data_IF_562680309131
#
_entry.id   IF_562680309131
#
_cell.length_a   1.000
_cell.length_b   1.000
_cell.length_c   1.000
_cell.angle_alpha   90.00
_cell.angle_beta   90.00
_cell.angle_gamma   90.00
#
_symmetry.space_group_name_H-M   'P 1'
#
loop_
_entity.id
_entity.type
_entity.pdbx_description
1 polymer ?
#
# COMPACT_ATOMS: atom_id res chain seq x y z
N UNK A 1 1.43 -17.32 -7.33
CA UNK A 1 2.71 -16.33 -7.84
C UNK A 1 2.43 -15.42 -8.58
N UNK A 2 1.82 -14.18 -7.63
CA UNK A 2 1.68 -13.26 -7.54
C UNK A 2 1.91 -12.17 -7.11
N UNK A 3 3.73 -12.36 -6.19
CA UNK A 3 4.12 -11.48 -5.45
C UNK A 3 5.32 -10.70 -6.22
N UNK A 4 5.10 -10.64 -7.41
CA UNK A 4 5.83 -9.91 -8.95
C UNK A 4 4.99 -8.56 -8.64
N UNK A 5 5.54 -7.01 -7.55
CA UNK A 5 5.20 -6.06 -8.37
C UNK A 5 5.48 -5.37 -9.71
N UNK A 6 4.32 -4.94 -10.81
CA UNK A 6 4.71 -4.84 -12.03
C UNK A 6 3.70 -4.05 -12.39
N UNK A 7 4.15 -2.78 -13.20
CA UNK A 7 3.04 -1.89 -13.91
C UNK A 7 2.88 -3.05 -15.11
N UNK A 8 3.70 -3.81 -15.76
CA UNK A 8 3.54 -4.38 -16.94
C UNK A 8 2.67 -6.14 -16.79
N UNK A 9 1.94 -6.17 -15.44
CA UNK A 9 1.15 -7.16 -15.79
C UNK A 9 -0.31 -6.45 -15.12
N UNK A 10 -1.15 -6.03 -15.25
CA UNK A 10 -2.35 -5.47 -14.61
C UNK A 10 -3.01 -6.57 -14.10
N UNK A 11 -3.87 -6.40 -13.03
CA UNK A 11 -5.02 -7.38 -12.50
C UNK A 11 -5.89 -6.51 -11.91
N UNK A 12 -5.86 -4.97 -12.61
CA UNK A 12 -7.52 -4.22 -12.16
C UNK A 12 -7.64 -3.40 -13.47
N UNK A 13 -8.93 -3.01 -13.36
CA UNK A 13 -8.96 -2.52 -14.79
C UNK A 13 -8.42 -0.81 -15.05
N UNK A 14 -8.49 -0.15 -13.87
CA UNK A 14 -7.89 1.24 -14.32
C UNK A 14 -5.89 0.94 -14.38
N UNK A 15 -5.39 -0.24 -14.29
CA UNK A 15 -3.91 -0.39 -14.44
C UNK A 15 -3.79 -1.21 -15.68
N UNK A 16 -4.83 -2.22 -16.22
CA UNK A 16 -5.14 -2.41 -18.06
C UNK A 16 -4.83 -0.65 -18.65
N UNK A 17 -6.01 -0.16 -18.10
CA UNK A 17 -6.36 1.07 -19.25
C UNK A 17 -4.68 1.90 -18.93
N UNK A 18 -4.07 2.38 -18.02
CA UNK A 18 -2.65 2.38 -17.60
C UNK A 18 -1.54 1.57 -18.48
N UNK A 19 -1.75 0.42 -18.58
CA UNK A 19 -0.89 -0.83 -19.25
C UNK A 19 -0.76 -0.15 -20.73
N UNK A 20 -2.03 0.16 -21.25
CA UNK A 20 -2.58 0.50 -23.23
C UNK A 20 -2.11 2.33 -23.03
N UNK A 21 -1.73 3.10 -22.12
CA UNK A 21 -0.91 4.15 -22.47
C UNK A 21 0.24 4.10 -22.93
N UNK A 22 0.82 3.23 -21.37
CA UNK A 22 2.36 2.64 -21.65
C UNK A 22 2.56 2.19 -23.01
N UNK A 23 2.30 1.39 -23.34
CA UNK A 23 2.36 0.53 -24.82
C UNK A 23 2.39 1.50 -26.04
N UNK A 24 1.27 2.47 -26.06
CA UNK A 24 0.47 3.88 -27.16
C UNK A 24 1.89 4.56 -27.17
N UNK A 25 2.34 4.70 -26.02
CA UNK A 25 3.31 6.16 -25.94
C UNK A 25 4.98 5.11 -26.66
N UNK A 26 5.59 4.08 -25.42
CA UNK A 26 6.38 3.57 -26.22
C UNK A 26 6.76 3.14 -27.47
N UNK A 27 6.21 2.62 -28.13
CA UNK A 27 5.47 2.22 -29.35
C UNK A 27 5.64 3.47 -30.08
N UNK A 28 4.55 4.71 -30.34
CA UNK A 28 4.69 5.64 -30.98
C UNK A 28 5.86 6.75 -31.06
N UNK A 29 6.46 6.72 -29.50
CA UNK A 29 8.01 6.92 -29.19
C UNK A 29 9.05 6.84 -29.74
N UNK A 30 8.86 4.90 -30.08
CA UNK A 30 10.03 4.43 -30.61
C UNK A 30 9.93 4.90 -32.18
N UNK A 31 8.84 4.95 -32.72
CA UNK A 31 8.61 4.88 -33.87
C UNK A 31 9.03 6.38 -34.48
N UNK A 32 8.63 7.07 -33.68
CA UNK A 32 9.47 8.60 -33.75
C UNK A 32 11.19 8.95 -33.61
N UNK A 33 11.28 7.97 -32.70
CA UNK A 33 13.17 8.28 -32.33
C UNK A 33 13.50 7.40 -33.35
N UNK A 34 13.02 6.09 -33.99
CA UNK A 34 13.59 5.66 -35.46
C UNK A 34 13.75 6.63 -36.36
N UNK A 35 12.30 6.77 -36.86
CA UNK A 35 12.26 8.05 -37.87
C UNK A 35 13.27 8.95 -38.12
N UNK A 36 13.58 9.63 -37.21
CA UNK A 36 14.12 10.98 -36.75
C UNK A 36 15.95 10.32 -36.43
N UNK A 37 16.30 9.18 -36.11
CA UNK A 37 17.81 8.52 -36.39
C UNK A 37 17.57 8.41 -37.68
N UNK A 38 17.11 7.58 -38.49
CA UNK A 38 16.83 7.56 -40.10
C UNK A 38 16.90 9.02 -40.89
N UNK A 39 16.09 9.50 -40.72
CA UNK A 39 16.45 11.19 -41.56
C UNK A 39 18.01 11.55 -41.07
N UNK A 40 18.15 11.72 -39.66
CA UNK A 40 19.91 12.29 -39.04
C UNK A 40 20.70 11.14 -40.16
N UNK A 41 20.30 10.28 -40.39
CA UNK A 41 21.78 9.35 -41.18
C UNK A 41 21.81 9.49 -42.29
N UNK A 42 20.36 9.83 -42.32
CA UNK A 42 20.38 10.01 -44.55
C UNK A 42 21.04 11.61 -44.54
N UNK A 43 20.91 12.87 -43.91
CA UNK A 43 21.46 14.36 -43.71
C UNK A 43 23.08 13.54 -43.69
N UNK A 44 23.39 12.80 -43.22
CA UNK A 44 24.89 13.23 -42.89
C UNK A 44 25.64 11.90 -43.76
N UNK A 45 24.76 11.19 -44.99
CA UNK A 45 25.46 10.51 -46.18
C UNK A 45 24.64 10.71 -46.95
N UNK A 46 24.01 11.74 -46.78
CA UNK A 46 23.81 12.97 -48.40
C UNK A 46 25.02 13.92 -48.83
N UNK A 47 26.11 13.44 -49.44
CA UNK A 47 26.13 15.64 -50.67
C UNK A 47 25.03 16.20 -50.96
N UNK A 48 25.72 17.32 -50.74
CA UNK A 48 24.72 18.36 -50.47
C UNK A 48 23.42 18.43 -51.46
N UNK A 49 22.27 17.92 -51.40
CA UNK A 49 21.26 17.96 -52.04
C UNK A 49 19.95 19.33 -51.77
N UNK A 50 19.72 20.14 -52.64
CA UNK A 50 18.97 21.41 -52.52
C UNK A 50 17.41 20.58 -51.61
N UNK A 51 16.99 20.89 -49.90
CA UNK A 51 15.76 20.93 -49.87
C UNK A 51 15.12 21.74 -49.74
N UNK A 52 13.56 21.67 -49.57
CA UNK A 52 12.97 23.31 -49.48
C UNK A 52 12.38 23.30 -47.86
N UNK A 53 13.62 24.20 -47.36
CA UNK A 53 13.25 24.10 -45.65
C UNK A 53 11.85 24.34 -44.74
N UNK A 54 10.95 25.03 -45.74
CA UNK A 54 9.87 25.17 -45.40
C UNK A 54 9.21 23.88 -45.04
N UNK A 55 8.99 23.36 -46.24
CA UNK A 55 8.12 21.91 -46.23
C UNK A 55 8.84 21.30 -45.06
N UNK A 56 9.85 21.12 -44.46
CA UNK A 56 10.23 20.07 -43.35
C UNK A 56 9.72 21.44 -42.01
N UNK A 57 9.79 22.23 -42.02
CA UNK A 57 10.13 22.94 -40.47
C UNK A 57 8.23 23.02 -40.71
N UNK A 58 7.78 23.47 -41.55
CA UNK A 58 5.95 23.83 -41.05
C UNK A 58 5.39 22.25 -41.42
N UNK A 59 5.34 21.31 -42.19
CA UNK A 59 5.05 20.10 -42.42
C UNK A 59 5.46 19.52 -41.16
N UNK A 60 7.20 18.84 -41.28
CA UNK A 60 7.34 17.70 -40.21
C UNK A 60 7.75 17.94 -38.81
N UNK A 61 7.68 19.72 -38.63
CA UNK A 61 8.18 20.44 -37.16
C UNK A 61 7.20 21.24 -36.90
N UNK A 62 6.35 21.31 -37.33
CA UNK A 62 4.77 22.35 -36.73
C UNK A 62 3.65 21.13 -36.40
N UNK A 63 3.33 20.92 -37.97
CA UNK A 63 2.29 20.40 -38.38
C UNK A 63 2.21 18.71 -38.08
N UNK A 64 2.77 18.19 -38.40
CA UNK A 64 2.96 16.62 -37.43
C UNK A 64 2.83 16.29 -35.93
N UNK A 65 3.80 17.32 -35.52
CA UNK A 65 3.84 17.16 -33.82
C UNK A 65 2.35 17.55 -33.46
N UNK A 66 1.60 18.60 -33.36
CA UNK A 66 0.56 19.53 -33.51
C UNK A 66 -0.50 18.19 -33.98
N UNK A 67 -0.71 17.62 -34.95
CA UNK A 67 -1.82 16.73 -35.05
C UNK A 67 -1.20 15.14 -34.17
N UNK A 68 -0.52 14.75 -34.15
CA UNK A 68 -0.19 13.89 -33.35
C UNK A 68 -0.31 14.16 -32.00
N UNK A 69 -0.24 14.99 -31.23
CA UNK A 69 -0.36 15.60 -29.75
C UNK A 69 -1.82 16.19 -29.79
N UNK A 70 -2.53 16.76 -30.61
CA UNK A 70 -3.64 16.42 -30.56
C UNK A 70 -4.55 15.19 -30.76
N UNK A 71 -4.36 14.07 -31.50
CA UNK A 71 -5.04 13.34 -31.30
C UNK A 71 -4.56 12.34 -29.85
N UNK A 72 -3.63 12.16 -29.50
CA UNK A 72 -2.79 11.94 -27.95
C UNK A 72 -3.57 12.13 -27.36
N UNK A 73 -3.98 13.49 -27.22
CA UNK A 73 -4.60 14.36 -26.03
C UNK A 73 -6.24 13.86 -26.31
N UNK A 74 -6.49 14.30 -27.21
CA UNK A 74 -8.57 13.51 -27.58
C UNK A 74 -8.16 11.97 -27.30
N UNK A 75 -7.61 11.00 -27.10
CA UNK A 75 -7.53 9.58 -26.69
C UNK A 75 -7.57 9.41 -25.49
N UNK A 76 -6.33 10.15 -25.20
CA UNK A 76 -5.44 9.84 -23.64
C UNK A 76 -6.96 10.71 -22.30
N UNK A 77 -7.56 11.72 -23.28
CA UNK A 77 -8.40 12.53 -22.20
C UNK A 77 -9.98 11.15 -22.27
N UNK A 78 -10.53 11.08 -23.48
CA UNK A 78 -11.45 9.79 -23.62
C UNK A 78 -10.60 8.60 -22.89
N UNK A 79 -9.56 7.93 -22.91
CA UNK A 79 -9.52 7.05 -22.33
C UNK A 79 -9.66 7.36 -20.48
N UNK A 80 -8.90 8.27 -20.30
CA UNK A 80 -8.67 8.77 -18.70
C UNK A 80 -10.48 8.74 -18.27
N UNK A 81 -11.45 9.28 -18.79
CA UNK A 81 -12.33 8.97 -18.60
C UNK A 81 -13.28 7.92 -18.38
N UNK A 82 -12.56 6.81 -18.14
CA UNK A 82 -13.21 5.33 -18.26
C UNK A 82 -12.08 4.69 -16.67
N UNK A 83 -11.41 5.53 -16.27
CA UNK A 83 -10.61 5.33 -14.80
C UNK A 83 -12.28 5.00 -13.89
N UNK A 84 -11.72 4.52 -13.20
CA UNK A 84 -13.06 4.53 -11.74
C UNK A 84 -13.39 5.56 -11.20
N UNK A 85 -14.37 6.13 -10.65
CA UNK A 85 -14.46 7.36 -10.41
C UNK A 85 -13.87 7.36 -9.05
N UNK A 86 -13.70 8.10 -8.28
CA UNK A 86 -12.75 8.05 -7.14
C UNK A 86 -13.65 9.25 -6.05
N UNK A 87 -15.00 8.35 -5.59
CA UNK A 87 -15.82 8.46 -4.81
C UNK A 87 -15.95 7.12 -3.96
N UNK A 88 -17.03 7.85 -2.72
CA UNK A 88 -17.49 6.75 -1.90
C UNK A 88 -19.00 6.31 -1.90
N UNK A 89 -19.70 6.82 -3.01
CA UNK A 89 -20.87 6.71 -3.61
C UNK A 89 -21.08 5.31 -3.60
N UNK A 90 -22.03 4.49 -2.87
CA UNK A 90 -22.33 2.85 -3.21
C UNK A 90 -21.12 2.21 -3.33
N UNK A 91 -19.78 2.35 -2.52
CA UNK A 91 -18.65 1.68 -2.43
C UNK A 91 -18.69 1.32 -1.31
N UNK A 92 -18.09 -0.12 -0.66
CA UNK A 92 -17.36 -0.20 1.05
C UNK A 92 -16.07 0.56 0.86
N UNK A 93 -16.01 1.17 1.99
CA UNK A 93 -15.20 2.09 2.10
C UNK A 93 -13.92 1.94 3.59
N UNK A 94 -12.80 1.80 3.01
CA UNK A 94 -11.76 1.23 3.87
C UNK A 94 -11.09 2.57 4.33
N UNK A 95 -10.74 2.87 5.69
CA UNK A 95 -9.53 4.22 5.83
C UNK A 95 -8.47 3.80 6.17
N UNK A 96 -7.50 4.61 5.43
CA UNK A 96 -6.07 3.98 5.10
C UNK A 96 -5.18 5.49 5.49
N UNK A 97 -4.51 5.11 6.59
CA UNK A 97 -3.38 6.05 7.45
C UNK A 97 -2.39 6.02 7.24
N UNK A 98 -1.65 6.79 6.57
CA UNK A 98 -0.18 7.12 6.46
C UNK A 98 0.56 7.24 7.53
N UNK A 99 1.72 6.39 8.01
CA UNK A 99 2.81 7.05 9.05
C UNK A 99 3.92 6.42 9.18
N UNK A 100 5.00 6.79 9.23
CA UNK A 100 6.39 6.68 9.26
C UNK A 100 6.56 5.57 10.24
N UNK A 101 6.64 3.89 9.49
CA UNK A 101 6.77 3.48 8.63
C UNK A 101 5.92 2.53 8.06
N UNK A 102 5.12 2.71 8.03
CA UNK A 102 3.85 1.76 8.15
C UNK A 102 2.19 2.29 7.87
N UNK A 103 1.16 1.62 7.82
CA UNK A 103 0.05 1.84 7.53
C UNK A 103 -1.18 1.22 8.30
N UNK A 104 -1.91 1.93 8.90
CA UNK A 104 -2.91 1.74 9.32
C UNK A 104 -4.28 1.72 9.08
N UNK A 105 -4.96 0.57 8.51
CA UNK A 105 -5.60 0.16 7.61
C UNK A 105 -7.49 0.14 8.81
N UNK A 106 -8.48 0.53 8.90
CA UNK A 106 -9.43 0.67 8.96
C UNK A 106 -11.54 0.22 8.57
N UNK A 107 -11.45 -0.97 8.90
CA UNK A 107 -12.69 -1.05 8.34
C UNK A 107 -13.87 -0.97 9.22
N UNK A 108 -15.31 -1.73 8.53
CA UNK A 108 -16.15 -0.83 9.61
C UNK A 108 -16.79 -2.45 9.32
N UNK A 109 -17.63 -2.92 10.83
CA UNK A 109 -17.92 -3.78 11.08
C UNK A 109 -19.48 -3.92 10.04
N UNK A 110 -19.72 -4.24 9.09
CA UNK A 110 -21.50 -4.44 8.89
C UNK A 110 -22.43 -4.92 9.73
N UNK A 111 -21.84 -6.00 10.71
CA UNK A 111 -22.93 -6.03 12.17
C UNK A 111 -23.39 -5.31 13.56
N UNK A 112 -21.59 -4.40 13.66
CA UNK A 112 -22.18 -3.74 14.77
C UNK A 112 -21.55 -2.27 14.13
N UNK A 113 -20.90 -1.86 13.07
CA UNK A 113 -20.67 -0.87 12.82
C UNK A 113 -19.40 -0.09 13.85
N UNK A 114 -18.52 -1.08 14.52
CA UNK A 114 -17.36 -1.30 15.18
C UNK A 114 -16.27 -1.14 14.68
N UNK A 115 -15.53 -0.28 14.35
CA UNK A 115 -14.18 0.27 13.40
C UNK A 115 -13.31 -1.16 14.05
N UNK A 116 -12.69 -2.06 13.14
CA UNK A 116 -11.75 -2.90 12.97
C UNK A 116 -10.68 -2.28 12.34
N UNK A 117 -9.29 -2.16 13.70
CA UNK A 117 -8.83 -1.68 12.61
C UNK A 117 -7.07 -2.40 12.71
N UNK A 118 -6.42 -2.62 11.14
CA UNK A 118 -5.34 -3.58 11.28
C UNK A 118 -4.29 -2.72 10.94
N UNK A 119 -3.27 -3.18 10.50
CA UNK A 119 -2.24 -2.67 9.91
C UNK A 119 -1.19 -3.21 8.64
N UNK A 120 -0.80 -2.79 7.11
CA UNK A 120 0.29 -3.22 6.30
C UNK A 120 -0.42 -3.96 5.70
N UNK A 121 -2.02 -4.36 5.49
CA UNK A 121 -2.51 -5.44 5.33
C UNK A 121 -4.13 -5.13 4.41
N UNK A 122 -4.30 -4.37 3.56
CA UNK A 122 -5.55 -4.21 3.28
C UNK A 122 -6.24 -5.28 2.29
N UNK A 123 -7.44 -6.08 2.95
CA UNK A 123 -7.49 -7.15 1.97
C UNK A 123 -9.53 -6.62 1.10
N UNK A 124 -9.63 -6.68 0.27
CA UNK A 124 -10.66 -6.60 -0.45
C UNK A 124 -11.24 -7.45 -1.45
N UNK A 125 -13.01 -7.53 -1.35
CA UNK A 125 -13.33 -8.33 -2.03
C UNK A 125 -13.01 -8.40 -3.45
N UNK A 126 -13.23 -9.70 -4.42
CA UNK A 126 -12.35 -10.06 -5.98
C UNK A 126 -13.64 -9.26 -6.73
N UNK A 127 -13.57 -8.53 -7.60
CA UNK A 127 -14.80 -8.58 -9.01
C UNK A 127 -15.42 -7.30 -8.09
N UNK A 128 -15.12 -6.25 -7.72
CA UNK A 128 -16.01 -5.30 -6.55
C UNK A 128 -14.84 -3.83 -6.42
N UNK A 129 -15.65 -2.73 -6.58
CA UNK A 129 -14.64 -1.69 -6.39
C UNK A 129 -15.04 -1.02 -5.18
N UNK A 130 -13.54 -0.72 -4.21
CA UNK A 130 -13.11 -0.34 -3.11
C UNK A 130 -13.05 1.19 -3.24
N UNK A 131 -13.92 1.74 -2.01
CA UNK A 131 -12.96 2.85 -2.17
C UNK A 131 -12.50 3.38 -0.71
N UNK A 132 -10.85 3.64 -0.73
CA UNK A 132 -9.75 3.71 0.14
C UNK A 132 -10.05 5.47 0.01
N UNK A 133 -10.30 5.70 1.16
CA UNK A 133 -10.66 7.03 1.85
C UNK A 133 -9.18 7.27 2.99
N UNK A 134 -8.39 8.32 2.58
CA UNK A 134 -6.40 8.04 3.19
C UNK A 134 -6.40 9.49 3.44
N UNK A 135 -5.51 9.32 4.13
CA UNK A 135 -4.73 10.57 4.66
C UNK A 135 -3.50 10.49 5.46
N UNK A 136 -2.73 11.12 5.84
CA UNK A 136 -1.27 10.86 6.52
C UNK A 136 -1.32 11.32 7.73
N UNK A 137 -0.73 10.85 8.67
CA UNK A 137 -0.42 11.61 10.30
C UNK A 137 1.01 12.45 10.57
N UNK A 138 1.58 12.02 9.54
CA UNK A 138 3.08 12.82 9.70
C UNK A 138 3.94 13.40 8.32
N UNK A 139 3.97 12.89 7.45
CA UNK A 139 4.65 13.47 6.01
C UNK A 139 3.76 12.95 4.70
N UNK A 140 3.95 13.66 3.83
CA UNK A 140 3.27 13.33 2.71
C UNK A 140 3.77 11.54 2.13
N UNK A 141 2.96 10.58 1.99
CA UNK A 141 3.61 9.33 1.68
C UNK A 141 2.49 9.71 0.48
N UNK A 142 2.22 8.27 -0.54
CA UNK A 142 1.99 7.87 -1.49
C UNK A 142 1.48 6.15 -1.86
N UNK A 143 0.53 6.10 -1.84
CA UNK A 143 -0.18 4.72 -1.78
C UNK A 143 -0.13 4.17 -3.06
N UNK A 144 0.70 2.85 -3.54
CA UNK A 144 0.50 2.85 -4.87
C UNK A 144 0.88 0.88 -4.70
N UNK A 145 -0.56 0.28 -5.74
CA UNK A 145 -0.45 -0.89 -6.22
C UNK A 145 -0.47 -0.55 -7.50
N UNK A 146 0.90 -1.09 -8.19
CA UNK A 146 0.80 -1.12 -9.47
C UNK A 146 0.44 -2.05 -10.33
N UNK A 147 0.15 -3.05 -9.74
CA UNK A 147 -0.76 -4.26 -10.60
C UNK A 147 -2.20 -4.04 -11.00
N UNK A 148 -3.45 -2.89 -9.13
CA UNK A 148 -4.52 -2.76 -9.55
C UNK A 148 -4.62 -0.90 -10.26
N UNK A 149 -4.07 -0.46 -9.97
CA UNK A 149 -4.03 1.04 -9.98
C UNK A 149 -3.13 1.86 -9.92
N UNK A 150 -3.13 3.21 -10.57
CA UNK A 150 -2.09 4.48 -10.04
C UNK A 150 -2.18 4.74 -9.13
N UNK A 151 -1.16 5.47 -8.81
CA UNK A 151 -0.58 6.06 -7.44
C UNK A 151 -1.70 7.19 -6.72
N UNK A 152 -1.87 7.90 -5.24
CA UNK A 152 -2.32 8.29 -4.79
C UNK A 152 -1.81 8.94 -3.97
N UNK A 153 -1.69 9.97 -3.89
CA UNK A 153 -0.36 11.05 -2.28
C UNK A 153 -1.62 11.21 -1.05
N UNK A 154 -0.87 11.05 0.04
CA UNK A 154 -1.69 11.02 1.15
C UNK A 154 -0.79 12.15 1.93
N UNK A 155 -1.90 13.12 2.09
CA UNK A 155 -1.40 14.82 2.43
C UNK A 155 -2.00 14.91 3.56
N UNK A 156 -0.74 15.19 4.91
CA UNK A 156 -1.75 15.60 6.50
C UNK A 156 -2.58 16.60 6.18
N UNK A 157 -4.02 16.62 7.06
CA UNK A 157 -5.00 17.43 6.95
C UNK A 157 -5.47 17.66 5.68
N UNK A 158 -5.82 16.32 4.90
CA UNK A 158 -6.61 16.46 3.44
C UNK A 158 -7.03 15.06 3.83
N UNK A 159 -8.26 14.18 3.14
CA UNK A 159 -8.82 13.22 3.17
C UNK A 159 -8.81 13.06 1.12
N UNK A 160 -7.71 11.76 0.64
CA UNK A 160 -7.78 12.30 -0.48
C UNK A 160 -8.57 10.27 -0.50
N UNK A 161 -9.25 9.89 -1.99
CA UNK A 161 -9.66 9.00 -2.55
C UNK A 161 -9.04 8.32 -3.07
N UNK A 162 -9.01 7.09 -3.01
CA UNK A 162 -8.24 5.58 -4.36
C UNK A 162 -9.27 4.64 -4.05
N UNK A 163 -10.07 4.91 -5.25
CA UNK A 163 -11.03 3.21 -5.83
C UNK A 163 -10.02 2.04 -6.01
N UNK A 164 -10.17 1.26 -5.85
CA UNK A 164 -9.29 0.48 -5.96
C UNK A 164 -10.56 -1.05 -6.43
N UNK A 165 -10.14 -2.09 -7.64
CA UNK A 165 -10.47 -3.34 -7.58
C UNK A 165 -9.72 -4.00 -8.40
N UNK A 166 -9.82 -5.19 -8.17
CA UNK A 166 -9.19 -6.75 -8.23
C UNK A 166 -9.83 -7.85 -8.86
N UNK A 167 -9.70 -8.15 -10.04
CA UNK A 167 -10.13 -8.88 -10.77
C UNK A 167 -10.63 -10.43 -10.73
N UNK A 168 -8.84 -10.51 -9.74
CA UNK A 168 -8.18 -12.14 -9.79
C UNK A 168 -8.39 -12.04 -7.91
N UNK A 169 -8.74 -13.23 -7.31
CA UNK A 169 -8.18 -13.32 -6.05
C UNK A 169 -6.42 -13.13 -6.47
N UNK A 170 -6.10 -12.99 -5.07
CA UNK A 170 -4.18 -13.15 -5.01
C UNK A 170 -4.24 -11.98 -4.29
N UNK A 171 -2.56 -11.80 -4.01
CA UNK A 171 -1.87 -10.78 -3.24
C UNK A 171 -1.15 -10.01 -4.13
N UNK A 172 -1.41 -8.90 -4.15
CA UNK A 172 -1.02 -8.11 -4.40
C UNK A 172 -0.02 -6.63 -3.59
N UNK A 173 1.16 -7.25 -4.22
CA UNK A 173 2.39 -6.09 -3.54
C UNK A 173 1.96 -4.30 -3.84
N UNK A 174 1.80 -3.40 -2.67
CA UNK A 174 1.87 -2.29 -3.05
C UNK A 174 3.37 -1.51 -2.25
N UNK A 175 3.45 -0.41 -1.90
CA UNK A 175 4.33 0.57 -1.43
C UNK A 175 4.05 1.79 -1.30
N UNK A 176 4.39 2.52 -0.67
CA UNK A 176 5.22 4.19 -0.51
C UNK A 176 5.68 4.28 -1.73
N UNK A 177 4.85 5.08 -2.45
CA UNK A 177 5.51 6.26 -3.87
C UNK A 177 6.01 7.61 -3.74
N UNK A 178 6.13 7.90 -2.40
CA UNK A 178 6.46 9.16 -1.93
C UNK A 178 7.70 9.83 -0.94
N UNK A 179 8.55 9.76 -1.30
CA UNK A 179 9.44 10.08 -0.49
C UNK A 179 9.20 10.53 0.80
N UNK A 180 9.32 9.83 1.97
CA UNK A 180 8.72 9.58 3.33
C UNK A 180 10.20 9.79 4.55
N UNK A 181 11.26 9.87 4.09
CA UNK A 181 12.47 9.49 5.50
C UNK A 181 13.15 8.85 5.08
N UNK A 182 13.42 7.95 5.77
CA UNK A 182 14.76 7.03 6.23
C UNK A 182 14.11 5.26 5.86
N UNK A 183 13.29 5.29 6.00
CA UNK A 183 12.69 4.08 5.84
C UNK A 183 11.52 4.43 4.71
N UNK A 184 11.42 5.06 3.70
CA UNK A 184 10.67 4.75 2.57
C UNK A 184 10.60 3.55 1.29
N UNK A 185 12.12 3.24 1.45
CA UNK A 185 11.77 1.99 0.71
C UNK A 185 11.75 0.94 0.72
N UNK A 186 11.49 0.78 3.01
CA UNK A 186 11.40 -0.25 3.50
C UNK A 186 9.35 -0.07 4.59
N UNK A 187 8.48 0.88 3.51
CA UNK A 187 7.08 1.40 3.87
C UNK A 187 6.20 0.87 2.77
N UNK A 188 5.94 -0.86 2.37
CA UNK A 188 5.67 -2.07 1.47
C UNK A 188 4.02 -2.30 2.66
N UNK A 189 3.25 -2.78 1.94
CA UNK A 189 1.88 -3.09 2.47
C UNK A 189 1.37 -4.31 1.12
N UNK A 190 0.54 -5.12 1.73
CA UNK A 190 -0.55 -6.29 0.62
C UNK A 190 -1.96 -5.54 0.46
N UNK A 191 -2.09 -5.57 -1.01
CA UNK A 191 -3.37 -6.05 -0.92
C UNK A 191 -4.01 -7.55 -1.44
N UNK A 192 -5.11 -7.74 -0.13
CA UNK A 192 -5.27 -9.29 -0.44
C UNK A 192 -6.50 -9.18 -1.26
N UNK A 193 -6.99 -9.80 -2.35
CA UNK A 193 -8.35 -9.64 -2.79
C UNK A 193 -8.62 -11.34 -2.88
N UNK A 194 -9.63 -11.58 -1.99
CA UNK A 194 -10.36 -12.66 -1.49
C UNK A 194 -11.85 -12.71 -2.66
N UNK A 195 -12.62 -14.22 -2.38
CA UNK A 195 -13.35 -14.10 -2.72
C UNK A 195 -14.24 -13.43 -2.07
N UNK A 196 -15.93 -12.79 -1.92
CA UNK A 196 -16.59 -12.34 -0.93
C UNK A 196 -17.23 -13.23 0.49
N UNK A 197 -17.32 -14.53 0.25
CA UNK A 197 -17.33 -14.94 1.79
C UNK A 197 -16.24 -15.48 2.33
N UNK A 198 -14.92 -15.63 1.55
CA UNK A 198 -13.71 -15.61 2.53
C UNK A 198 -13.32 -14.05 3.06
N UNK A 199 -13.76 -13.45 2.38
CA UNK A 199 -13.69 -11.66 2.94
C UNK A 199 -14.50 -11.40 4.10
N UNK A 200 -15.68 -11.56 4.03
CA UNK A 200 -16.54 -11.62 5.07
C UNK A 200 -16.30 -12.29 6.01
N UNK A 201 -15.76 -13.59 6.21
CA UNK A 201 -15.50 -14.31 6.88
C UNK A 201 -13.74 -13.91 8.05
N UNK A 202 -13.15 -13.41 7.13
CA UNK A 202 -11.86 -12.90 7.66
C UNK A 202 -12.16 -11.49 8.10
N UNK A 203 -12.68 -10.75 7.81
CA UNK A 203 -13.40 -9.21 8.68
C UNK A 203 -14.69 -9.85 9.82
N UNK A 204 -15.04 -10.88 9.76
CA UNK A 204 -15.44 -11.18 10.96
C UNK A 204 -14.90 -11.39 12.51
N UNK A 205 -13.80 -12.26 11.66
CA UNK A 205 -12.84 -12.79 12.72
C UNK A 205 -12.06 -11.79 13.24
N UNK A 206 -11.78 -10.81 11.97
CA UNK A 206 -10.76 -9.64 12.84
C UNK A 206 -11.46 -8.54 13.61
N UNK A 207 -12.77 -8.65 13.64
CA UNK A 207 -13.77 -8.08 14.50
C UNK A 207 -13.66 -8.43 15.87
N UNK A 208 -13.30 -9.96 16.36
CA UNK A 208 -13.19 -10.44 17.29
C UNK A 208 -11.52 -9.93 18.10
N UNK A 209 -12.12 -10.56 19.53
CA UNK A 209 -10.99 -10.51 20.47
C UNK A 209 -9.71 -11.25 20.00
N UNK A 210 -8.42 -10.59 20.97
CA UNK A 210 -7.00 -11.89 20.86
C UNK A 210 -7.48 -13.20 21.33
N UNK A 211 -6.60 -14.28 20.56
CA UNK A 211 -7.23 -15.68 21.72
C UNK A 211 -6.56 -15.57 22.84
N UNK A 212 -6.78 -16.51 23.61
CA UNK A 212 -6.43 -16.71 24.70
C UNK A 212 -5.55 -16.96 25.08
N UNK A 213 -4.47 -16.80 26.07
CA UNK A 213 -3.05 -17.37 26.54
C UNK A 213 -3.91 -18.41 27.32
N UNK A 214 -3.31 -19.79 27.04
CA UNK A 214 -3.97 -20.83 27.71
C UNK A 214 -2.69 -21.99 28.33
N UNK A 215 -1.60 -21.92 27.31
CA UNK A 215 -0.22 -22.59 27.92
C UNK A 215 0.44 -21.81 28.46
N UNK A 216 1.39 -21.82 29.31
CA UNK A 216 2.14 -21.74 30.65
C UNK A 216 3.09 -20.31 29.63
N UNK A 217 3.77 -20.87 28.38
CA UNK A 217 4.31 -19.86 27.68
C UNK A 217 4.04 -18.91 26.83
N UNK A 218 2.83 -18.95 26.80
CA UNK A 218 1.72 -17.94 26.01
C UNK A 218 1.45 -16.66 26.94
N UNK A 219 0.95 -17.50 28.57
CA UNK A 219 0.98 -16.52 29.63
C UNK A 219 2.49 -15.51 29.76
N UNK A 220 3.48 -15.99 29.64
CA UNK A 220 4.92 -15.71 30.04
C UNK A 220 4.82 -14.43 28.98
N UNK A 221 4.47 -14.92 27.95
CA UNK A 221 4.48 -13.67 26.64
C UNK A 221 3.61 -12.50 26.55
N UNK A 222 2.45 -13.19 27.06
CA UNK A 222 1.39 -11.86 27.43
C UNK A 222 2.25 -10.93 28.66
N UNK A 223 2.45 -11.93 29.75
CA UNK A 223 2.99 -11.03 30.82
C UNK A 223 4.26 -10.43 30.42
N UNK A 224 4.85 -10.49 29.48
CA UNK A 224 6.19 -10.13 28.85
C UNK A 224 5.91 -8.45 28.06
N UNK A 225 4.93 -8.85 27.37
CA UNK A 225 3.94 -8.07 26.60
C UNK A 225 4.04 -6.48 27.40
N UNK A 226 2.79 -7.02 28.50
CA UNK A 226 2.74 -6.12 29.87
C UNK A 226 3.78 -5.45 30.28
N UNK A 227 5.14 -5.83 30.92
CA UNK A 227 5.38 -5.54 31.71
C UNK A 227 6.95 -4.53 30.77
N UNK A 228 7.05 -5.42 29.69
CA UNK A 228 7.69 -4.22 28.55
C UNK A 228 7.15 -3.35 28.02
N UNK A 229 5.70 -2.80 28.48
CA UNK A 229 4.82 -1.64 28.02
C UNK A 229 4.73 -1.61 26.77
N UNK A 230 4.48 -2.58 26.08
CA UNK A 230 3.79 -2.68 24.76
C UNK A 230 2.74 -2.22 24.59
N UNK A 231 1.93 -1.96 25.53
CA UNK A 231 0.74 -1.80 25.52
C UNK A 231 0.37 -0.04 25.20
N UNK A 232 1.32 0.34 25.61
CA UNK A 232 1.66 2.03 25.35
C UNK A 232 1.60 2.23 23.67
N UNK A 233 2.09 1.48 23.02
CA UNK A 233 2.19 1.93 21.29
C UNK A 233 1.08 0.81 21.17
N UNK A 234 0.68 -0.77 21.21
CA UNK A 234 -0.09 -1.63 20.63
C UNK A 234 -1.59 -2.27 21.13
N UNK A 235 -2.18 -1.95 20.62
CA UNK A 235 -3.46 -2.71 21.20
C UNK A 235 -3.14 -4.05 20.55
N UNK A 236 -4.14 -4.79 22.01
CA UNK A 236 -4.16 -6.10 21.63
C UNK A 236 -5.37 -5.92 22.74
N UNK A 237 -6.91 -6.24 21.47
CA UNK A 237 -8.33 -6.39 22.17
C UNK A 237 -8.40 -7.69 22.87
N UNK A 238 -8.97 -7.37 24.12
CA UNK A 238 -9.42 -8.07 24.69
C UNK A 238 -8.11 -8.11 26.07
N UNK A 239 -6.61 -7.52 26.11
CA UNK A 239 -5.66 -7.45 26.76
C UNK A 239 -5.66 -5.94 27.32
N UNK A 240 -5.29 -4.89 26.28
CA UNK A 240 -5.20 -3.84 26.57
C UNK A 240 -6.50 -2.71 26.69
N UNK A 241 -7.05 -3.24 26.98
CA UNK A 241 -9.05 -3.07 27.26
C UNK A 241 -9.24 -2.42 28.80
N UNK A 242 -8.00 -2.05 29.10
CA UNK A 242 -8.08 -1.17 30.47
C UNK A 242 -8.49 0.61 29.26
N UNK A 243 -9.92 0.95 29.96
CA UNK A 243 -10.80 1.77 29.21
C UNK A 243 -9.52 3.52 29.40
N UNK A 244 -9.60 4.09 28.04
CA UNK A 244 -9.19 5.19 28.59
C UNK A 244 -9.94 6.13 29.54
N UNK A 245 -8.74 6.73 30.24
CA UNK A 245 -9.11 7.85 30.85
C UNK A 245 -9.76 8.84 30.11
N UNK A 246 -11.38 9.31 30.27
CA UNK A 246 -12.06 10.11 29.79
C UNK A 246 -12.24 9.73 28.13
N UNK A 247 -13.89 9.85 28.03
CA UNK A 247 -14.44 9.75 26.58
C UNK A 247 -13.62 11.14 25.57
N UNK A 248 -12.88 11.94 25.93
CA UNK A 248 -12.07 13.04 24.63
C UNK A 248 -11.31 12.03 24.27
N UNK A 249 -10.48 10.72 24.21
CA UNK A 249 -9.56 10.21 23.75
C UNK A 249 -10.73 9.30 22.52
N UNK A 250 -11.38 9.17 22.22
CA UNK A 250 -12.54 9.15 21.30
C UNK A 250 -12.54 10.26 19.99
N UNK A 251 -12.02 11.14 20.23
CA UNK A 251 -11.83 12.16 19.09
C UNK A 251 -10.29 12.42 18.72
N UNK A 252 -9.56 11.77 19.76
CA UNK A 252 -7.92 11.88 19.34
C UNK A 252 -7.58 10.50 18.64
N UNK A 253 -8.53 9.92 17.96
CA UNK A 253 -8.63 8.59 17.19
C UNK A 253 -6.85 8.80 16.10
N UNK A 254 -6.23 9.70 15.96
CA UNK A 254 -5.38 9.79 15.07
C UNK A 254 -3.92 9.63 15.60
N UNK A 255 -3.69 9.29 17.27
CA UNK A 255 -2.43 8.88 18.10
C UNK A 255 -1.87 7.71 18.51
N UNK A 256 -2.39 6.74 17.46
CA UNK A 256 -2.34 5.10 18.28
C UNK A 256 -0.91 5.26 17.68
N UNK A 257 0.25 5.20 18.26
CA UNK A 257 1.57 5.14 17.72
C UNK A 257 2.27 4.39 17.20
N UNK A 258 1.70 2.75 17.84
CA UNK A 258 2.24 1.23 16.81
C UNK A 258 0.48 1.04 15.56
N UNK A 259 0.88 -0.34 15.36
CA UNK A 259 0.14 -1.31 14.61
C UNK A 259 -0.74 -1.61 15.56
N UNK A 260 -1.77 -2.72 15.35
CA UNK A 260 -3.06 -3.51 16.24
C UNK A 260 -2.10 -3.97 16.04
N UNK A 261 -2.04 -5.10 17.12
CA UNK A 261 -1.82 -6.40 17.26
C UNK A 261 -2.42 -7.51 17.80
N UNK A 262 -3.64 -7.45 17.54
CA UNK A 262 -4.83 -8.33 18.06
C UNK A 262 -4.65 -9.49 16.76
N UNK A 263 -4.71 -9.43 15.81
CA UNK A 263 -4.71 -10.56 14.69
C UNK A 263 -2.99 -10.86 14.03
N UNK A 264 -1.74 -10.12 14.81
CA UNK A 264 -0.82 -9.72 13.88
C UNK A 264 -0.06 -11.33 13.59
N UNK A 265 -0.41 -12.66 14.39
CA UNK A 265 0.01 -13.60 14.08
C UNK A 265 -0.65 -14.19 12.63
N UNK A 266 -1.58 -13.80 12.16
CA UNK A 266 -2.51 -14.17 10.55
C UNK A 266 -1.94 -13.30 9.66
N UNK A 267 -0.87 -12.39 9.99
CA UNK A 267 0.22 -11.64 8.61
C UNK A 267 1.33 -12.07 8.76
N UNK A 268 1.06 -11.82 6.93
CA UNK A 268 2.06 -12.17 5.96
C UNK A 268 2.79 -12.14 6.47
N UNK A 269 3.44 -10.55 6.54
CA UNK A 269 4.63 -10.05 6.98
C UNK A 269 4.60 -8.95 8.08
N UNK A 270 5.72 -8.70 8.45
CA UNK A 270 5.57 -8.12 9.78
C UNK A 270 6.63 -6.60 9.19
N UNK A 271 6.98 -5.55 10.30
CA UNK A 271 7.63 -4.51 9.77
C UNK A 271 7.55 -3.99 8.30
N UNK A 272 6.19 -3.45 7.62
CA UNK A 272 5.36 -2.92 6.68
C UNK A 272 6.31 -3.59 5.76
N UNK A 273 6.06 -4.90 5.81
CA UNK A 273 6.19 -6.09 4.32
C UNK A 273 7.96 -6.07 4.45
N UNK A 274 9.30 -5.87 5.32
CA UNK A 274 10.53 -5.90 5.26
C UNK A 274 10.87 -7.39 5.87
N UNK A 275 10.13 -8.12 6.58
CA UNK A 275 10.32 -9.72 7.44
C UNK A 275 8.50 -10.52 6.95
N UNK A 276 8.95 -11.77 6.74
CA UNK A 276 8.22 -12.85 7.25
C UNK A 276 7.81 -12.80 8.32
N UNK A 277 6.48 -12.93 8.65
CA UNK A 277 6.16 -13.25 9.95
C UNK A 277 6.19 -14.56 10.45
N UNK A 278 6.88 -14.90 11.11
CA UNK A 278 6.97 -16.33 11.87
C UNK A 278 7.97 -15.76 13.48
N UNK A 279 7.97 -17.12 14.28
CA UNK A 279 8.26 -16.53 15.29
C UNK A 279 9.88 -16.04 15.95
N UNK A 280 10.85 -16.54 14.74
CA UNK A 280 12.36 -15.98 14.14
C UNK A 280 11.96 -14.48 13.84
N UNK A 281 11.51 -14.13 13.48
CA UNK A 281 11.43 -12.69 12.80
C UNK A 281 10.92 -11.65 14.15
N UNK A 282 10.15 -12.24 14.66
CA UNK A 282 9.37 -11.34 15.66
C UNK A 282 10.29 -10.91 16.63
N UNK A 283 10.99 -12.50 17.40
CA UNK A 283 12.12 -11.92 18.10
C UNK A 283 13.04 -10.86 17.65
N UNK A 284 13.48 -11.17 16.51
CA UNK A 284 14.52 -10.20 15.77
C UNK A 284 13.89 -8.91 15.79
N UNK A 285 12.88 -8.29 15.10
CA UNK A 285 12.38 -7.26 15.00
C UNK A 285 11.90 -6.81 16.51
N UNK A 286 11.87 -7.49 17.38
CA UNK A 286 11.28 -7.06 18.81
C UNK A 286 12.46 -6.41 19.90
N UNK A 287 13.76 -7.40 19.83
CA UNK A 287 15.14 -7.23 20.67
C UNK A 287 16.10 -6.11 19.63
N UNK A 288 15.70 -5.50 18.33
CA UNK A 288 16.77 -4.93 17.66
C UNK A 288 15.76 -4.29 16.45
N UNK A 289 14.67 -2.98 16.19
CA UNK A 289 13.81 -2.56 15.03
C UNK A 289 14.99 -1.98 14.57
N UNK A 290 15.81 -1.30 15.02
CA UNK A 290 16.77 -0.71 14.36
C UNK A 290 18.09 -1.41 13.46
N UNK A 291 18.01 -2.43 13.80
CA UNK A 291 18.94 -3.53 13.23
C UNK A 291 18.60 -3.81 11.51
N UNK A 292 16.84 -3.77 11.16
CA UNK A 292 16.16 -4.38 10.58
C UNK A 292 15.66 -3.39 9.68
N UNK A 293 15.20 -2.08 10.69
CA UNK A 293 14.61 -0.74 9.84
C UNK A 293 15.16 1.01 10.60
N UNK A 294 16.35 0.92 10.57
CA UNK A 294 17.01 2.39 10.84
C UNK A 294 16.26 3.38 10.98
N UNK A 295 16.02 4.43 12.09
CA UNK A 295 15.16 5.40 12.21
C UNK A 295 13.96 5.29 12.35
N UNK A 296 13.42 3.77 12.78
CA UNK A 296 11.85 3.55 13.17
C UNK A 296 11.25 3.61 14.67
N UNK A 297 10.42 4.49 14.25
CA UNK A 297 9.83 4.91 16.17
C UNK A 297 9.74 4.02 17.72
N UNK A 298 10.03 2.76 16.84
CA UNK A 298 9.65 1.25 17.92
C UNK A 298 10.89 1.26 18.46
N UNK A 299 10.98 1.41 19.62
CA UNK A 299 12.23 1.32 20.63
C UNK A 299 12.77 0.17 20.73
N UNK A 300 14.19 -0.40 21.10
CA UNK A 300 14.30 -2.09 20.65
C UNK A 300 14.54 -2.15 22.55
N UNK A 301 13.46 -3.36 22.62
CA UNK A 301 13.86 -4.21 23.90
C UNK A 301 14.90 -5.23 24.23
N UNK A 302 16.32 -4.76 24.55
CA UNK A 302 17.16 -5.00 24.20
C UNK A 302 17.59 -5.97 25.85
N UNK A 303 16.63 -5.08 26.83
CA UNK A 303 16.53 -5.92 28.31
C UNK A 303 16.22 -6.92 28.48
N UNK A 304 15.08 -7.43 27.45
CA UNK A 304 14.58 -9.26 27.28
C UNK A 304 15.69 -10.04 27.39
N UNK A 305 15.75 -11.05 28.12
CA UNK A 305 16.44 -12.48 28.36
C UNK A 305 15.77 -13.11 27.33
N UNK A 306 16.52 -14.34 26.89
CA UNK A 306 16.15 -15.10 25.30
C UNK A 306 15.31 -15.87 25.86
N UNK A 307 14.72 -16.16 26.76
CA UNK A 307 13.63 -17.06 27.33
C UNK A 307 12.45 -16.20 26.87
N UNK A 308 12.04 -15.32 27.77
CA UNK A 308 10.90 -14.20 27.86
C UNK A 308 10.94 -13.56 26.25
N UNK A 309 12.11 -13.18 25.82
CA UNK A 309 11.73 -13.06 24.01
C UNK A 309 11.20 -13.87 23.31
N UNK A 310 11.55 -14.89 23.47
CA UNK A 310 11.00 -16.20 23.04
C UNK A 310 9.66 -16.10 23.45
N UNK A 311 9.46 -16.63 24.34
CA UNK A 311 7.76 -16.75 24.88
C UNK A 311 6.81 -15.74 24.52
N UNK A 312 7.28 -13.94 24.17
CA UNK A 312 6.53 -12.85 23.62
C UNK A 312 6.52 -13.28 21.97
N UNK A 313 7.41 -13.73 21.62
CA UNK A 313 7.38 -13.71 20.03
C UNK A 313 6.30 -14.90 19.59
N UNK A 314 6.26 -15.97 20.76
CA UNK A 314 5.64 -17.42 20.40
C UNK A 314 4.07 -16.99 20.74
N UNK A 315 3.84 -15.75 21.44
CA UNK A 315 2.48 -15.27 22.08
C UNK A 315 2.08 -14.70 21.01
N UNK A 316 2.99 -13.46 20.01
CA UNK A 316 2.32 -12.67 19.46
C UNK A 316 1.87 -13.83 17.74
N UNK A 317 3.16 -14.65 17.67
CA UNK A 317 2.78 -15.53 16.82
C UNK A 317 1.45 -16.46 16.98
N UNK A 318 0.98 -16.52 18.02
CA UNK A 318 -0.34 -17.32 18.47
C UNK A 318 -1.69 -16.72 18.13
N UNK A 319 -1.32 -14.81 17.89
CA UNK A 319 -2.49 -14.26 17.98
C UNK A 319 -3.22 -14.19 16.49
N UNK A 320 -3.84 -15.14 16.08
CA UNK A 320 -4.89 -15.13 14.31
C UNK A 320 -6.05 -14.48 14.50
#
# INVERSE_FOLDING_TARGET
>A
MNDLQSVLHPAGADAAIIHQFTWVLFVGGTLIFVFVMALLTLAMRRQARPIRPAIWIFGAGIAFPVMVLTALLAWSTWRSAQLAPQTSHDAMTISVTGKMWWWEVRYRDPATNREIITANEIHIPVGESVYLGMTASDVIHSLWVPALAGKRDMIPGRVTGLTLRADKAGVYRGQCAEYCGEQHARMAFHVIALPRPEFDAWLARQAQPALPADTTVLQRGREAFLAQQCQACHTIRGVTDVPPFSEQARIADTSRLGPDLTHVGSRREIAAGTLRNHRGTLAGWIADPQAIKPGVFMPPSQDLDGETLRALATYLEHLK
#
